data_IF_737812511494
#
_entry.id   IF_737812511494
#
_cell.length_a   1.000
_cell.length_b   1.000
_cell.length_c   1.000
_cell.angle_alpha   90.00
_cell.angle_beta   90.00
_cell.angle_gamma   90.00
#
_symmetry.space_group_name_H-M   'P 1'
#
loop_
_entity.id
_entity.type
_entity.pdbx_description
1 polymer ?
#
# COMPACT_ATOMS: atom_id res chain seq x y z
N UNK A 1 -17.09 12.19 13.93
CA UNK A 1 -16.73 13.90 13.02
C UNK A 1 -15.62 14.66 13.11
N UNK A 2 -15.18 15.28 14.17
CA UNK A 2 -13.71 15.67 14.43
C UNK A 2 -12.62 14.34 14.17
N UNK A 3 -12.31 13.78 15.12
CA UNK A 3 -11.47 12.77 15.06
C UNK A 3 -11.52 12.39 13.64
N UNK A 4 -12.31 11.58 12.75
CA UNK A 4 -12.52 11.15 11.75
C UNK A 4 -11.40 11.95 10.72
N UNK A 5 -11.52 13.49 10.92
CA UNK A 5 -11.09 14.50 9.99
C UNK A 5 -9.06 14.65 10.53
N UNK A 6 -9.18 14.26 11.79
CA UNK A 6 -7.58 14.54 12.36
C UNK A 6 -7.27 13.26 11.86
N UNK A 7 -8.21 11.97 11.99
CA UNK A 7 -7.48 10.45 11.63
C UNK A 7 -7.22 10.46 9.74
N UNK A 8 -7.99 11.04 8.95
CA UNK A 8 -7.66 11.14 7.71
C UNK A 8 -6.45 11.92 6.74
N UNK A 9 -6.34 13.21 7.67
CA UNK A 9 -5.49 14.01 7.24
C UNK A 9 -4.46 13.53 7.76
N UNK A 10 -3.89 13.25 9.06
CA UNK A 10 -2.97 12.48 9.63
C UNK A 10 -1.95 11.39 8.99
N UNK A 11 -3.11 10.18 8.69
CA UNK A 11 -2.85 9.26 8.24
C UNK A 11 -2.41 9.24 6.37
N UNK A 12 -2.65 10.77 6.07
CA UNK A 12 -2.45 11.30 4.51
C UNK A 12 -0.92 11.87 4.59
N UNK A 13 -1.01 12.65 5.93
CA UNK A 13 0.95 12.85 6.07
C UNK A 13 1.42 11.97 6.81
N UNK A 14 1.38 11.15 7.60
CA UNK A 14 2.23 10.05 7.45
C UNK A 14 2.45 9.12 6.43
N UNK A 15 1.93 8.96 5.87
CA UNK A 15 1.99 8.30 4.02
C UNK A 15 2.68 8.59 3.36
N UNK A 16 2.72 10.35 3.09
CA UNK A 16 3.20 10.73 2.10
C UNK A 16 4.68 11.22 2.77
N UNK A 17 5.06 11.58 4.25
CA UNK A 17 6.70 11.72 4.50
C UNK A 17 6.94 10.26 4.05
N UNK A 18 6.23 9.45 4.60
CA UNK A 18 7.53 8.04 4.77
C UNK A 18 7.78 7.57 3.30
N UNK A 19 6.77 8.08 2.28
CA UNK A 19 7.14 7.64 0.57
C UNK A 19 8.20 8.73 0.44
N UNK A 20 7.92 9.66 0.89
CA UNK A 20 9.38 10.94 0.42
C UNK A 20 10.69 10.99 0.95
N UNK A 21 10.37 10.45 2.48
CA UNK A 21 11.72 10.07 2.72
C UNK A 21 12.66 8.86 2.10
N UNK A 22 11.95 8.34 1.07
CA UNK A 22 12.50 7.49 1.08
C UNK A 22 12.27 6.50 -0.67
N UNK A 23 11.96 7.90 -1.09
CA UNK A 23 11.44 7.83 -2.92
C UNK A 23 12.80 7.71 -4.11
N UNK A 24 13.86 7.79 -3.16
CA UNK A 24 15.29 7.74 -4.13
C UNK A 24 15.32 5.99 -3.88
N UNK A 25 15.68 5.74 -2.30
CA UNK A 25 16.00 3.81 -2.37
C UNK A 25 14.78 3.52 -3.36
N UNK A 26 13.73 3.72 -3.15
CA UNK A 26 12.48 3.05 -3.77
C UNK A 26 12.88 3.00 -5.42
N UNK A 27 13.37 4.28 -5.82
CA UNK A 27 13.74 3.93 -7.26
C UNK A 27 14.75 3.13 -7.68
N UNK A 28 15.92 2.96 -6.73
CA UNK A 28 17.14 2.22 -6.72
C UNK A 28 16.73 0.63 -6.58
N UNK A 29 15.94 0.59 -5.90
CA UNK A 29 15.42 -0.75 -5.63
C UNK A 29 14.85 -0.97 -7.27
N UNK A 30 14.26 -0.29 -7.93
CA UNK A 30 13.30 -0.71 -9.34
C UNK A 30 13.96 -0.66 -10.18
N UNK A 31 15.36 0.03 -10.11
CA UNK A 31 16.78 0.08 -11.40
C UNK A 31 17.66 -1.12 -11.42
N UNK A 32 17.39 -1.92 -9.99
CA UNK A 32 18.40 -2.96 -9.94
C UNK A 32 17.48 -3.95 -11.18
N UNK A 33 16.00 -4.17 -10.93
CA UNK A 33 15.21 -5.38 -11.71
C UNK A 33 13.80 -4.69 -12.56
N UNK A 34 14.01 -3.17 -12.89
CA UNK A 34 12.81 -2.59 -13.35
C UNK A 34 13.73 -1.02 -14.10
N UNK A 35 12.49 -0.19 -14.40
CA UNK A 35 13.15 1.13 -15.08
C UNK A 35 13.76 2.21 -14.41
N UNK A 36 13.47 1.98 -13.24
CA UNK A 36 13.95 2.73 -11.87
C UNK A 36 13.12 4.38 -11.50
N UNK A 37 11.93 3.61 -11.89
CA UNK A 37 10.98 5.22 -11.92
C UNK A 37 9.51 5.07 -10.85
N UNK A 38 10.09 3.86 -9.94
CA UNK A 38 9.22 3.50 -8.94
C UNK A 38 8.48 4.55 -7.64
N UNK A 39 9.60 4.86 -7.41
CA UNK A 39 9.87 6.26 -5.89
C UNK A 39 9.58 7.39 -6.26
N UNK A 40 9.54 7.50 -7.96
CA UNK A 40 9.29 9.20 -8.19
C UNK A 40 7.79 8.99 -8.47
N UNK A 41 7.01 7.70 -8.65
CA UNK A 41 5.88 7.79 -9.46
C UNK A 41 5.21 7.83 -7.68
N UNK A 42 5.54 6.84 -6.63
CA UNK A 42 4.75 6.90 -5.78
C UNK A 42 4.75 8.29 -4.70
N UNK A 43 6.12 9.01 -5.10
CA UNK A 43 5.59 10.02 -4.40
C UNK A 43 5.03 11.52 -5.48
N UNK A 44 4.92 10.97 -6.73
CA UNK A 44 3.75 11.98 -6.75
C UNK A 44 2.10 11.97 -6.86
N UNK A 45 2.20 10.15 -6.32
CA UNK A 45 0.73 10.11 -6.12
C UNK A 45 0.56 10.79 -4.76
N UNK A 46 1.18 10.42 -3.81
CA UNK A 46 1.18 11.20 -2.05
C UNK A 46 0.87 12.52 -2.30
N UNK A 47 1.84 13.00 -3.00
CA UNK A 47 1.90 14.27 -2.86
C UNK A 47 0.42 15.05 -3.82
N UNK A 48 0.11 14.15 -4.77
CA UNK A 48 -1.59 14.79 -5.12
C UNK A 48 -2.65 14.41 -4.03
N UNK A 49 -2.45 13.27 -3.25
CA UNK A 49 -3.47 12.90 -2.55
C UNK A 49 -2.58 14.15 -1.19
N UNK A 50 -2.06 14.34 -0.25
CA UNK A 50 -1.55 15.12 0.22
C UNK A 50 -2.07 16.88 -0.20
N UNK A 51 -2.42 17.17 -1.13
CA UNK A 51 -2.59 18.56 -1.78
C UNK A 51 -3.97 18.68 -1.80
N UNK A 52 -4.89 17.34 -1.83
CA UNK A 52 -6.17 17.00 -1.45
C UNK A 52 -6.78 16.67 -0.09
N UNK A 53 -5.90 16.74 0.78
CA UNK A 53 -5.98 16.27 2.09
C UNK A 53 -7.13 16.87 2.92
N UNK A 54 -7.30 18.00 2.80
CA UNK A 54 -8.36 18.86 3.64
C UNK A 54 -9.76 18.56 3.12
N UNK A 55 -9.77 18.25 1.74
CA UNK A 55 -11.30 17.80 1.05
C UNK A 55 -11.40 16.58 1.27
N UNK A 56 -10.57 15.44 1.17
CA UNK A 56 -10.58 14.01 2.31
C UNK A 56 -10.86 13.90 3.31
N UNK A 57 -10.91 15.00 4.22
CA UNK A 57 -10.83 14.78 5.65
C UNK A 57 -12.59 15.21 5.96
N UNK A 58 -12.63 16.09 5.16
CA UNK A 58 -14.30 16.48 5.74
C UNK A 58 -15.45 15.31 4.71
N UNK A 59 -14.97 13.96 4.28
CA UNK A 59 -15.73 12.92 3.71
C UNK A 59 -15.92 12.37 4.61
N UNK A 60 -16.42 11.15 4.38
CA UNK A 60 -17.18 9.88 5.37
C UNK A 60 -15.32 9.26 4.78
N UNK A 61 -15.68 8.28 6.08
CA UNK A 61 -14.29 7.72 5.81
C UNK A 61 -14.21 6.73 4.55
N UNK A 62 -15.12 6.08 4.37
CA UNK A 62 -15.44 5.12 3.04
C UNK A 62 -15.02 5.80 1.76
N UNK A 63 -15.61 7.16 1.54
CA UNK A 63 -15.39 7.68 0.92
C UNK A 63 -14.14 8.33 0.32
N UNK A 64 -14.16 8.97 1.53
CA UNK A 64 -12.34 9.18 1.63
C UNK A 64 -11.37 8.41 0.97
N UNK A 65 -11.54 6.78 1.80
CA UNK A 65 -10.78 6.56 0.95
C UNK A 65 -11.14 5.59 -0.40
N UNK A 66 -12.09 5.44 -0.94
CA UNK A 66 -12.17 5.55 -2.62
C UNK A 66 -11.72 6.53 -3.44
N UNK A 67 -12.22 7.89 -2.72
CA UNK A 67 -11.47 9.02 -3.71
C UNK A 67 -10.00 9.24 -3.61
N UNK A 68 -8.95 9.06 -2.27
CA UNK A 68 -7.63 8.54 -2.47
C UNK A 68 -7.31 7.68 -3.51
N UNK A 69 -8.16 6.25 -3.62
CA UNK A 69 -7.67 5.59 -4.32
C UNK A 69 -7.73 5.83 -5.55
N UNK A 70 -8.64 6.60 -6.53
CA UNK A 70 -8.64 7.36 -7.84
C UNK A 70 -8.05 8.30 -8.03
N UNK A 71 -7.52 8.87 -6.83
CA UNK A 71 -6.44 9.94 -7.30
C UNK A 71 -4.82 9.18 -7.66
N UNK A 72 -4.99 8.12 -6.73
CA UNK A 72 -4.00 7.27 -7.08
C UNK A 72 -3.08 6.45 -8.28
N UNK A 73 -4.81 6.25 -8.88
CA UNK A 73 -4.47 5.98 -10.27
C UNK A 73 -4.72 7.20 -11.43
N UNK A 74 -4.80 7.86 -11.02
CA UNK A 74 -4.81 9.10 -11.70
C UNK A 74 -3.15 9.68 -12.39
N UNK A 75 -2.66 9.28 -10.81
CA UNK A 75 -1.31 10.29 -10.64
C UNK A 75 -0.20 9.58 -10.50
N UNK A 76 -0.32 8.23 -10.20
CA UNK A 76 1.35 7.52 -10.17
C UNK A 76 0.81 6.48 -11.45
N UNK A 77 2.38 6.21 -11.78
CA UNK A 77 2.43 6.32 -13.29
C UNK A 77 2.73 4.48 -12.99
N UNK A 78 2.87 3.75 -14.09
CA UNK A 78 3.13 2.21 -14.02
C UNK A 78 1.89 1.42 -13.96
N UNK A 79 2.36 0.55 -12.67
CA UNK A 79 1.21 -0.36 -12.73
C UNK A 79 1.25 -0.40 -11.03
N UNK A 80 1.64 0.76 -10.51
CA UNK A 80 1.87 0.85 -9.30
C UNK A 80 0.12 1.60 -8.90
N UNK A 81 -0.10 2.56 -9.40
CA UNK A 81 -1.40 3.33 -9.76
C UNK A 81 -2.39 2.53 -9.72
N UNK A 82 -2.32 1.68 -10.73
CA UNK A 82 -3.64 0.65 -11.03
C UNK A 82 -4.03 -0.20 -9.57
N UNK A 83 -2.58 -0.60 -8.76
CA UNK A 83 -3.08 -1.67 -8.18
C UNK A 83 -3.36 -1.11 -6.72
N UNK A 84 -2.61 -0.20 -6.28
CA UNK A 84 -2.73 0.60 -5.05
C UNK A 84 -4.28 1.39 -5.13
N UNK A 85 -4.81 2.09 -6.55
CA UNK A 85 -5.91 2.80 -6.49
C UNK A 85 -7.15 1.74 -6.39
N UNK A 86 -6.60 0.41 -7.13
CA UNK A 86 -7.54 -0.47 -6.71
C UNK A 86 -7.74 -1.31 -5.58
N UNK A 87 -6.45 -1.58 -4.63
CA UNK A 87 -6.71 -1.63 -3.21
C UNK A 87 -7.87 -0.59 -2.11
N UNK A 88 -7.45 0.62 -2.31
CA UNK A 88 -7.92 1.84 -1.91
C UNK A 88 -9.39 1.84 -1.96
N UNK A 89 -9.92 1.84 -3.06
CA UNK A 89 -11.28 1.55 -4.14
C UNK A 89 -11.74 0.95 -3.87
N UNK A 90 -11.17 -0.91 -3.37
CA UNK A 90 -12.42 -1.89 -3.33
C UNK A 90 -12.41 -1.87 -1.55
N UNK A 91 -11.73 -1.26 -0.47
CA UNK A 91 -11.66 -1.06 0.76
C UNK A 91 -12.58 0.04 1.29
N UNK A 92 -12.54 1.65 0.40
CA UNK A 92 -13.66 2.49 0.52
C UNK A 92 -15.73 1.94 0.59
N UNK A 93 -15.22 1.07 -0.86
CA UNK A 93 -16.58 0.49 -1.13
C UNK A 93 -17.40 -0.52 -0.83
N UNK A 94 -16.43 -1.77 -0.16
CA UNK A 94 -16.68 -2.24 0.89
C UNK A 94 -17.49 -2.07 2.26
N UNK A 95 -16.58 -0.39 2.79
CA UNK A 95 -17.05 -0.65 4.42
C UNK A 95 -18.23 0.36 3.82
N UNK A 96 -18.22 1.42 2.61
CA UNK A 96 -19.79 1.95 2.77
C UNK A 96 -21.01 1.03 2.30
N UNK A 97 -20.62 -0.25 1.50
CA UNK A 97 -21.73 -0.78 1.60
C UNK A 97 -22.43 -1.42 2.86
N UNK A 98 -22.29 -0.94 3.58
CA UNK A 98 -22.82 -1.20 5.12
C UNK A 98 -23.20 -2.18 5.68
N UNK A 99 -23.32 -2.31 7.21
CA UNK A 99 -23.66 -2.94 7.94
C UNK A 99 -21.91 -2.93 8.73
N UNK A 100 -21.98 -3.93 9.78
CA UNK A 100 -20.56 -3.75 10.54
C UNK A 100 -19.17 -4.58 9.42
N UNK A 101 -19.14 -4.31 8.64
CA UNK A 101 -18.24 -4.58 7.26
C UNK A 101 -17.22 -4.03 8.64
N UNK A 102 -16.52 -5.66 9.10
CA UNK A 102 -15.41 -5.49 9.79
C UNK A 102 -14.40 -5.49 8.70
N UNK A 103 -13.54 -4.56 8.96
CA UNK A 103 -11.93 -3.86 7.96
C UNK A 103 -11.51 -5.16 7.35
N UNK A 104 -11.06 -6.26 8.14
CA UNK A 104 -10.73 -7.51 7.79
C UNK A 104 -11.21 -8.09 6.61
N UNK A 105 -12.54 -8.35 6.22
CA UNK A 105 -13.57 -8.73 5.00
C UNK A 105 -13.07 -8.09 4.03
N UNK A 106 -13.22 -6.25 4.27
CA UNK A 106 -12.95 -5.48 3.36
C UNK A 106 -11.55 -5.36 2.66
N UNK A 107 -10.60 -5.59 3.19
CA UNK A 107 -9.20 -5.81 2.95
C UNK A 107 -8.91 -6.86 2.91
N UNK A 108 -9.91 -8.21 2.80
CA UNK A 108 -9.72 -9.38 2.29
C UNK A 108 -10.14 -9.41 0.59
N UNK A 109 -11.06 -8.62 0.61
CA UNK A 109 -12.17 -8.74 -1.13
C UNK A 109 -11.11 -7.34 -1.65
N UNK A 110 -10.10 -6.36 -1.06
CA UNK A 110 -9.15 -5.48 -1.68
C UNK A 110 -8.42 -6.37 -1.94
N UNK A 111 -7.05 -7.28 -1.80
CA UNK A 111 -6.42 -7.91 -1.59
C UNK A 111 -6.54 -9.05 -3.11
N UNK A 112 -8.00 -9.73 -2.90
CA UNK A 112 -8.26 -10.08 -3.91
C UNK A 112 -7.99 -9.45 -5.36
N UNK A 113 -8.98 -8.23 -5.37
CA UNK A 113 -9.04 -7.51 -6.46
C UNK A 113 -7.89 -6.80 -7.26
N UNK A 114 -6.90 -6.53 -5.60
CA UNK A 114 -5.26 -6.65 -6.52
C UNK A 114 -4.58 -7.37 -7.23
N UNK A 115 -4.89 -8.76 -6.81
CA UNK A 115 -4.38 -10.08 -7.14
C UNK A 115 -5.14 -9.94 -8.72
N UNK A 116 -6.26 -10.65 -8.59
CA UNK A 116 -6.91 -10.15 -10.00
C UNK A 116 -6.39 -9.36 -11.19
N UNK A 117 -6.48 -7.65 -10.58
CA UNK A 117 -5.86 -6.61 -11.21
C UNK A 117 -4.52 -6.72 -11.84
N UNK A 118 -3.94 -7.25 -11.45
CA UNK A 118 -2.36 -7.63 -11.31
C UNK A 118 -1.66 -9.15 -12.11
N UNK A 119 -2.86 -10.24 -11.98
CA UNK A 119 -2.52 -11.22 -12.91
C UNK A 119 -1.78 -11.90 -11.61
N UNK A 120 -1.47 -11.56 -10.30
CA UNK A 120 -0.33 -11.90 -9.44
C UNK A 120 -0.62 -12.91 -8.45
N UNK A 121 -0.31 -13.31 -8.01
CA UNK A 121 -0.45 -14.56 -6.98
C UNK A 121 0.73 -14.55 -5.47
N UNK A 122 0.38 -14.84 -4.11
CA UNK A 122 1.45 -15.05 -3.26
C UNK A 122 2.66 -16.04 -3.55
N UNK A 123 3.96 -15.24 -3.47
CA UNK A 123 5.41 -16.02 -4.19
C UNK A 123 6.06 -15.65 -5.69
N UNK A 124 4.90 -14.27 -6.08
CA UNK A 124 5.53 -13.92 -7.34
C UNK A 124 6.14 -12.82 -7.42
N UNK A 125 6.51 -12.61 -6.23
CA UNK A 125 7.68 -11.06 -5.98
C UNK A 125 7.13 -10.18 -6.64
N UNK A 126 6.30 -9.57 -5.84
CA UNK A 126 4.95 -8.11 -5.85
C UNK A 126 4.96 -8.02 -4.12
N UNK A 127 4.05 -6.65 -4.68
CA UNK A 127 3.25 -5.84 -3.52
C UNK A 127 2.64 -7.34 -2.83
N UNK A 128 2.36 -7.98 -3.29
CA UNK A 128 1.17 -9.30 -2.52
C UNK A 128 1.50 -9.88 -1.67
N UNK A 129 3.30 -10.40 -1.98
CA UNK A 129 4.55 -10.90 -1.17
C UNK A 129 3.93 -10.35 0.51
N UNK A 130 3.18 -9.14 0.22
CA UNK A 130 3.45 -8.23 1.81
C UNK A 130 1.80 -7.91 2.78
N UNK A 131 1.16 -7.62 1.20
CA UNK A 131 -0.31 -7.69 1.35
C UNK A 131 -1.12 -8.70 1.98
N UNK A 132 -0.78 -10.19 1.04
CA UNK A 132 -1.66 -11.22 2.11
C UNK A 132 -0.88 -11.51 3.35
N UNK A 133 0.45 -11.17 3.98
CA UNK A 133 0.73 -11.47 5.22
C UNK A 133 0.13 -10.25 6.31
N UNK A 134 0.40 -9.23 5.43
CA UNK A 134 -0.65 -7.91 6.51
C UNK A 134 -1.97 -8.84 6.47
N UNK A 135 -2.68 -8.92 5.43
CA UNK A 135 -4.12 -9.50 5.36
C UNK A 135 -4.27 -10.25 6.77
N UNK A 136 -3.20 -11.96 6.89
CA UNK A 136 -3.43 -12.89 7.85
C UNK A 136 -3.13 -12.07 8.95
N UNK A 137 -1.99 -11.21 9.81
CA UNK A 137 -2.24 -10.41 10.71
C UNK A 137 -3.54 -9.86 11.19
N UNK A 138 -3.87 -9.32 10.17
CA UNK A 138 -5.20 -8.41 10.77
C UNK A 138 -6.62 -9.01 11.13
N UNK A 139 -6.50 -10.45 9.94
CA UNK A 139 -8.01 -11.32 10.36
C UNK A 139 -7.58 -11.70 11.80
N UNK A 140 -6.34 -11.80 12.13
CA UNK A 140 -5.97 -12.64 13.40
C UNK A 140 -5.79 -11.41 14.20
N UNK A 141 -6.37 -10.06 13.95
CA UNK A 141 -6.20 -9.19 15.49
C UNK A 141 -5.03 -8.74 16.05
N UNK A 142 -4.08 -9.37 15.18
CA UNK A 142 -2.60 -8.65 16.08
C UNK A 142 -2.53 -7.20 16.36
N UNK A 143 -1.73 -7.29 17.24
CA UNK A 143 -1.16 -5.64 17.58
C UNK A 143 -0.44 -5.37 15.82
N UNK A 144 -1.09 -3.21 16.03
CA UNK A 144 -0.64 -2.90 15.04
C UNK A 144 0.65 -2.45 14.69
N UNK A 145 2.19 -3.08 15.72
CA UNK A 145 3.50 -3.19 15.52
C UNK A 145 3.95 -4.71 15.08
N UNK A 146 3.02 -5.52 15.17
CA UNK A 146 3.20 -6.83 14.62
C UNK A 146 2.58 -7.13 13.18
N UNK A 147 2.04 -6.41 13.07
CA UNK A 147 1.35 -5.99 11.02
C UNK A 147 2.33 -5.21 10.76
N UNK A 148 2.97 -4.25 11.39
CA UNK A 148 4.02 -3.30 10.67
C UNK A 148 5.60 -4.45 10.66
N UNK A 149 6.14 -5.08 11.35
CA UNK A 149 6.64 -6.19 11.47
C UNK A 149 7.17 -6.87 10.69
N UNK A 150 5.52 -7.88 10.56
CA UNK A 150 5.24 -8.70 9.44
C UNK A 150 5.29 -7.93 7.64
N UNK A 151 5.00 -6.77 7.57
CA UNK A 151 5.15 -6.15 6.15
C UNK A 151 6.49 -5.95 5.88
N UNK A 152 7.50 -5.23 6.88
CA UNK A 152 9.30 -5.01 6.92
C UNK A 152 9.87 -6.72 6.31
N UNK A 153 9.09 -7.65 7.36
CA UNK A 153 9.72 -8.94 7.16
C UNK A 153 9.27 -9.29 5.64
N UNK A 154 8.35 -9.29 5.59
CA UNK A 154 7.57 -9.74 4.26
C UNK A 154 8.33 -9.14 2.72
N UNK A 155 8.46 -7.70 2.84
CA UNK A 155 9.10 -7.01 1.87
C UNK A 155 10.76 -7.89 2.27
N UNK A 156 11.18 -7.91 2.53
CA UNK A 156 12.68 -8.45 3.14
C UNK A 156 12.90 -9.99 2.43
N UNK A 157 11.82 -10.84 2.60
CA UNK A 157 12.13 -11.90 1.97
C UNK A 157 11.43 -11.89 0.57
N UNK A 158 11.05 -11.21 -0.21
CA UNK A 158 11.08 -10.70 -1.68
C UNK A 158 12.54 -10.70 -2.15
N UNK A 159 13.57 -10.63 -1.51
CA UNK A 159 14.75 -10.52 -2.34
C UNK A 159 15.72 -11.80 -2.71
N UNK A 160 14.82 -13.39 -1.97
CA UNK A 160 15.14 -14.89 -2.56
C UNK A 160 14.31 -14.71 -3.28
N UNK A 161 13.38 -14.42 -3.59
CA UNK A 161 12.44 -14.46 -4.66
C UNK A 161 12.77 -14.06 -5.90
N UNK A 162 12.53 -15.32 -7.15
CA UNK A 162 12.52 -15.09 -8.23
C UNK A 162 10.87 -14.26 -8.61
N UNK A 163 11.50 -13.27 -9.60
CA UNK A 163 10.51 -12.55 -10.39
C UNK A 163 9.48 -12.93 -11.30
N UNK A 164 8.05 -13.42 -11.07
CA UNK A 164 7.66 -14.34 -12.06
C UNK A 164 6.60 -13.00 -12.93
N UNK A 165 6.33 -11.77 -12.29
CA UNK A 165 5.25 -11.17 -12.83
C UNK A 165 6.01 -9.55 -12.99
N UNK A 166 5.62 -8.68 -13.14
CA UNK A 166 5.88 -6.84 -14.10
C UNK A 166 7.39 -7.40 -14.51
N UNK A 167 7.78 -6.05 -14.75
CA UNK A 167 9.03 -6.46 -15.45
C UNK A 167 10.40 -6.65 -15.06
N UNK A 168 10.49 -7.04 -13.84
CA UNK A 168 11.48 -7.56 -13.17
C UNK A 168 11.29 -9.24 -13.52
N UNK A 169 10.01 -9.60 -14.12
CA UNK A 169 9.62 -11.35 -14.77
C UNK A 169 10.58 -11.69 -15.46
N UNK A 170 11.25 -10.37 -16.53
CA UNK A 170 11.71 -10.44 -17.60
C UNK A 170 13.34 -10.62 -17.67
N UNK A 171 14.06 -10.42 -16.27
CA UNK A 171 14.97 -10.87 -15.81
C UNK A 171 15.73 -12.72 -15.36
N UNK A 172 14.30 -13.11 -15.11
CA UNK A 172 14.48 -14.28 -14.93
C UNK A 172 15.29 -14.63 -13.27
N UNK A 173 16.47 -15.49 -12.97
CA UNK A 173 17.21 -15.56 -12.13
C UNK A 173 17.92 -13.96 -11.69
N UNK A 174 18.20 -13.40 -12.41
CA UNK A 174 18.85 -11.89 -12.67
C UNK A 174 17.84 -11.10 -11.40
N UNK A 175 16.69 -12.00 -11.17
CA UNK A 175 15.61 -10.63 -10.42
C UNK A 175 15.66 -11.38 -9.09
N UNK A 176 16.64 -12.76 -8.34
CA UNK A 176 17.24 -12.97 -7.59
C UNK A 176 18.12 -12.10 -6.46
N UNK A 177 18.14 -11.52 -4.99
CA UNK A 177 18.83 -10.65 -4.78
C UNK A 177 18.96 -9.73 -4.57
N UNK A 178 17.73 -9.03 -5.06
CA UNK A 178 17.09 -7.72 -5.12
C UNK A 178 15.53 -8.05 -4.45
N UNK A 179 15.87 -6.66 -3.59
CA UNK A 179 13.94 -6.62 -2.90
C UNK A 179 12.80 -5.88 -4.45
N UNK A 180 11.85 -6.41 -4.26
CA UNK A 180 11.11 -6.00 -4.98
C UNK A 180 10.13 -4.65 -4.71
N UNK A 181 10.46 -3.69 -5.26
CA UNK A 181 9.82 -2.24 -5.24
C UNK A 181 8.71 -2.05 -4.73
N UNK A 182 7.74 -2.58 -5.37
CA UNK A 182 6.25 -2.95 -4.59
C UNK A 182 6.03 -3.18 -3.26
N UNK A 183 6.98 -4.30 -2.93
CA UNK A 183 6.87 -4.93 -1.81
C UNK A 183 7.31 -3.93 -0.59
N UNK A 184 8.42 -3.44 -0.90
CA UNK A 184 8.90 -2.04 -0.07
C UNK A 184 7.77 -1.18 0.11
N UNK A 185 7.50 0.05 -0.87
CA UNK A 185 6.65 0.66 -0.62
C UNK A 185 5.40 0.70 -0.10
N UNK A 186 5.08 -1.19 -0.06
CA UNK A 186 3.65 -1.13 0.46
C UNK A 186 4.19 -1.93 2.26
N UNK A 187 5.54 -1.68 2.21
CA UNK A 187 5.41 -2.07 3.92
C UNK A 187 5.90 -0.52 4.01
N UNK A 188 6.73 -0.15 3.80
CA UNK A 188 6.08 1.39 3.87
C UNK A 188 5.37 1.83 4.22
N UNK A 189 4.32 2.06 3.73
CA UNK A 189 3.00 2.70 3.74
C UNK A 189 2.18 1.61 5.25
N UNK A 190 2.42 0.66 4.88
CA UNK A 190 1.58 -0.55 6.38
C UNK A 190 2.27 -0.07 7.53
N UNK A 191 3.28 0.00 7.46
CA UNK A 191 4.35 0.66 8.87
C UNK A 191 4.26 1.99 9.21
N UNK A 192 4.04 3.34 8.52
CA UNK A 192 3.80 3.97 8.66
C UNK A 192 2.01 4.57 9.37
N UNK A 193 1.13 3.95 8.47
CA UNK A 193 -0.20 3.78 8.97
C UNK A 193 -0.53 3.17 10.30
N UNK A 194 0.05 2.04 10.36
CA UNK A 194 0.16 1.36 11.87
C UNK A 194 0.67 2.12 12.97
N UNK A 195 1.77 2.99 12.88
CA UNK A 195 2.57 3.98 13.74
C UNK A 195 1.84 5.15 14.03
N UNK A 196 0.64 6.09 12.93
CA UNK A 196 -0.04 6.50 13.33
C UNK A 196 -1.06 6.12 13.87
N UNK A 197 -1.76 5.09 13.78
CA UNK A 197 -2.95 4.40 14.56
C UNK A 197 -2.72 4.09 15.85
N UNK A 198 -1.07 3.82 15.91
CA UNK A 198 -0.50 3.40 17.52
C UNK A 198 -0.34 4.56 18.51
N UNK A 199 0.07 5.71 17.93
CA UNK A 199 0.10 6.95 18.46
C UNK A 199 -1.29 7.73 19.36
N UNK A 200 -2.42 7.88 18.21
CA UNK A 200 -3.54 8.13 17.83
C UNK A 200 -4.93 7.52 18.39
N UNK A 201 -4.60 6.26 18.66
CA UNK A 201 -5.64 4.93 19.53
C UNK A 201 -5.36 5.15 20.90
N UNK A 202 -4.23 5.69 21.46
CA UNK A 202 -4.19 6.03 22.99
C UNK A 202 -4.82 7.28 23.41
N UNK A 203 -5.16 8.01 22.82
CA UNK A 203 -5.41 9.71 23.20
C UNK A 203 -7.18 9.33 23.07
#
# INVERSE_FOLDING_TARGET
MRDDQVLVSGLIAACREIIAAHADHLSELDRAIGDGDHGTNMRRGCEAVYADRDRFSQMPLAQAIEEIGLTLVLTIGGASGPLYGTLLMEIGRRLAAGGEADFSAALTGAVEAVARRGRAQRGEKTLLDVLYPVQDEVIRRHALSAIAERAETSATLTVGMKALRGRASFLGERSIGHMDPGARSCALLTSAICHYLKEHRAA
#
